data_IF_587040109609
#
_entry.id   IF_587040109609
#
_cell.length_a   1.000
_cell.length_b   1.000
_cell.length_c   1.000
_cell.angle_alpha   90.00
_cell.angle_beta   90.00
_cell.angle_gamma   90.00
#
_symmetry.space_group_name_H-M   'P 1'
#
loop_
_entity.id
_entity.type
_entity.pdbx_description
1 polymer ?
#
# COMPACT_ATOMS: atom_id res chain seq x y z
N UNK A 1 -3.70 3.62 14.72
CA UNK A 1 -3.70 4.71 14.28
C UNK A 1 -4.88 4.61 13.50
N UNK A 2 -4.61 3.90 12.33
CA UNK A 2 -5.74 3.98 11.02
C UNK A 2 -7.16 3.71 11.79
N UNK A 3 -7.75 3.38 12.43
CA UNK A 3 -8.58 2.65 13.06
C UNK A 3 -9.37 3.51 13.80
N UNK A 4 -8.31 4.86 14.54
CA UNK A 4 -8.96 5.78 15.43
C UNK A 4 -8.88 7.14 13.88
N UNK A 5 -8.16 7.08 12.78
CA UNK A 5 -8.37 8.03 11.85
C UNK A 5 -10.06 7.47 11.51
N UNK A 6 -10.45 6.14 10.91
CA UNK A 6 -11.64 6.13 9.98
C UNK A 6 -12.95 6.15 11.68
N UNK A 7 -12.32 5.84 13.01
CA UNK A 7 -13.25 6.76 13.83
C UNK A 7 -14.11 7.74 14.05
N UNK A 8 -12.33 8.39 14.10
CA UNK A 8 -12.83 10.13 13.38
C UNK A 8 -13.44 10.90 12.43
N UNK A 9 -13.87 9.64 11.29
CA UNK A 9 -14.52 9.96 10.05
C UNK A 9 -16.00 9.30 10.06
N UNK A 10 -16.41 8.73 11.66
CA UNK A 10 -17.55 8.59 11.61
C UNK A 10 -17.75 7.31 11.62
N UNK A 11 -17.06 6.26 11.04
CA UNK A 11 -17.02 4.66 10.77
C UNK A 11 -17.01 4.42 12.14
N UNK A 12 -18.14 3.77 12.39
CA UNK A 12 -18.54 2.81 13.80
C UNK A 12 -17.56 1.00 13.65
N UNK A 13 -16.61 1.20 14.69
CA UNK A 13 -16.08 -0.12 14.79
C UNK A 13 -16.15 -0.55 16.36
N UNK A 14 -16.15 -1.13 16.37
CA UNK A 14 -16.49 -2.69 17.25
C UNK A 14 -15.55 -3.21 17.46
N UNK A 15 -14.55 -3.27 18.67
CA UNK A 15 -13.19 -4.22 18.95
C UNK A 15 -13.61 -5.41 20.24
N UNK A 16 -14.03 -6.54 20.18
CA UNK A 16 -13.69 -7.54 20.88
C UNK A 16 -12.33 -7.97 21.23
N UNK A 17 -11.94 -9.07 22.03
CA UNK A 17 -10.82 -9.71 21.60
C UNK A 17 -10.50 -10.69 20.98
N UNK A 18 -11.50 -10.95 20.08
CA UNK A 18 -11.09 -12.11 19.34
C UNK A 18 -11.74 -11.39 17.70
N UNK A 19 -12.23 -9.87 17.04
CA UNK A 19 -12.69 -9.72 16.28
C UNK A 19 -12.49 -8.18 16.19
N UNK A 20 -12.42 -7.63 15.17
CA UNK A 20 -12.76 -5.62 15.04
C UNK A 20 -13.84 -5.83 13.97
N UNK A 21 -15.07 -5.10 14.25
CA UNK A 21 -16.37 -5.67 13.37
C UNK A 21 -16.83 -3.81 12.99
N UNK A 22 -16.17 -3.86 11.80
CA UNK A 22 -16.05 -2.71 10.98
C UNK A 22 -17.24 -2.30 10.37
N UNK A 23 -18.06 -1.03 10.07
CA UNK A 23 -19.39 -0.68 9.55
C UNK A 23 -19.45 0.46 8.96
N UNK A 24 -18.98 -0.20 7.60
CA UNK A 24 -18.72 0.24 6.67
C UNK A 24 -19.45 1.30 5.99
N UNK A 25 -19.53 2.54 5.08
CA UNK A 25 -20.62 3.64 5.02
C UNK A 25 -20.84 3.71 3.33
N UNK A 26 -19.54 3.11 3.36
CA UNK A 26 -20.20 3.63 1.10
C UNK A 26 -18.91 4.63 1.43
N UNK A 27 -18.96 4.89 -0.16
CA UNK A 27 -17.82 6.15 -0.87
C UNK A 27 -17.57 7.47 -0.43
N UNK A 28 -19.26 7.55 0.14
CA UNK A 28 -19.68 9.18 0.65
C UNK A 28 -20.67 9.42 1.87
N UNK A 29 -20.30 8.37 2.76
CA UNK A 29 -20.58 8.33 3.86
C UNK A 29 -19.11 8.42 4.90
N UNK A 30 -18.72 9.13 4.78
CA UNK A 30 -17.24 9.35 5.83
C UNK A 30 -18.47 10.75 6.31
N UNK A 31 -17.61 11.41 7.60
CA UNK A 31 -18.38 12.79 8.11
C UNK A 31 -16.85 13.25 8.74
N UNK A 32 -17.11 15.04 8.73
CA UNK A 32 -15.73 15.62 8.63
C UNK A 32 -15.18 15.63 10.31
N UNK A 33 -14.08 14.97 10.77
CA UNK A 33 -13.59 14.93 12.09
C UNK A 33 -13.79 16.05 12.99
N UNK A 34 -13.94 15.86 14.06
CA UNK A 34 -13.82 17.23 15.10
C UNK A 34 -12.40 17.77 15.70
N UNK A 35 -11.43 17.25 14.75
CA UNK A 35 -9.97 17.54 14.86
C UNK A 35 -8.88 16.83 13.75
N UNK A 36 -7.93 17.45 14.19
CA UNK A 36 -6.91 16.81 13.11
C UNK A 36 -6.53 14.96 13.61
N UNK A 37 -6.20 14.60 12.52
CA UNK A 37 -6.27 12.94 12.27
C UNK A 37 -4.71 12.74 12.60
N UNK A 38 -4.25 12.05 13.68
CA UNK A 38 -2.63 11.72 14.07
C UNK A 38 -2.72 10.44 13.14
N UNK A 39 -1.93 9.96 12.18
CA UNK A 39 -1.37 9.25 11.41
C UNK A 39 -0.02 8.66 12.14
N UNK A 40 0.21 9.44 13.24
CA UNK A 40 1.15 8.63 14.27
C UNK A 40 2.81 8.61 13.10
N UNK A 41 3.06 7.36 12.75
CA UNK A 41 4.50 7.15 12.45
C UNK A 41 4.22 7.00 10.83
N UNK A 42 2.69 6.53 10.49
CA UNK A 42 2.51 6.33 9.18
C UNK A 42 2.50 6.72 8.12
N UNK A 43 3.44 6.84 7.11
CA UNK A 43 3.49 7.54 5.92
C UNK A 43 2.49 6.95 4.83
N UNK A 44 2.67 5.72 5.10
CA UNK A 44 1.22 5.14 3.89
C UNK A 44 -0.53 5.55 4.66
N UNK A 45 -0.17 5.34 5.65
CA UNK A 45 -1.80 6.19 6.19
C UNK A 45 -2.02 7.77 6.15
N UNK A 46 -1.01 8.51 6.29
CA UNK A 46 -1.19 10.03 5.86
C UNK A 46 -1.38 9.99 4.29
N UNK A 47 -0.60 9.13 3.29
CA UNK A 47 -0.73 9.17 1.67
C UNK A 47 -1.81 8.72 1.40
N UNK A 48 -2.23 7.63 1.93
CA UNK A 48 -3.57 7.22 1.30
C UNK A 48 -4.63 7.69 2.11
N UNK A 49 -4.69 8.43 3.29
CA UNK A 49 -5.72 9.15 3.45
C UNK A 49 -6.55 10.20 2.75
N UNK A 50 -4.72 11.11 2.60
CA UNK A 50 -5.05 12.32 1.88
C UNK A 50 -5.80 12.44 0.35
N UNK A 51 -4.90 10.99 -0.49
CA UNK A 51 -6.29 10.63 -1.65
C UNK A 51 -7.69 10.66 -1.31
N UNK A 52 -8.25 9.73 -0.31
CA UNK A 52 -9.25 9.31 0.08
C UNK A 52 -10.23 10.30 0.34
N UNK A 53 -9.63 11.59 1.07
CA UNK A 53 -10.08 12.76 1.79
C UNK A 53 -10.40 13.51 0.62
N UNK A 54 -9.41 13.98 -0.31
CA UNK A 54 -9.44 14.52 -1.00
C UNK A 54 -11.21 14.64 -2.40
N UNK A 55 -11.62 13.48 -2.13
CA UNK A 55 -12.69 13.35 -3.07
C UNK A 55 -14.09 13.67 -1.55
N UNK A 56 -13.72 14.02 -0.78
CA UNK A 56 -15.21 14.11 0.41
C UNK A 56 -15.30 15.30 0.21
N UNK A 57 -16.90 16.07 1.00
CA UNK A 57 -17.27 17.40 0.80
C UNK A 57 -17.12 18.16 1.95
N UNK A 58 -16.33 17.44 2.85
CA UNK A 58 -15.57 18.45 3.92
C UNK A 58 -13.96 18.65 4.33
N UNK A 59 -14.03 19.56 5.38
CA UNK A 59 -12.39 20.02 5.56
C UNK A 59 -11.84 18.39 6.80
N UNK A 60 -10.35 18.96 6.53
CA UNK A 60 -9.60 17.68 7.45
C UNK A 60 -8.22 18.19 7.26
N UNK A 61 -7.59 18.12 8.35
CA UNK A 61 -6.02 18.26 8.70
C UNK A 61 -5.31 16.89 9.09
N UNK A 62 -4.42 16.30 8.49
CA UNK A 62 -4.00 15.31 8.82
C UNK A 62 -2.68 15.31 9.19
N UNK A 63 -2.14 14.68 10.29
CA UNK A 63 -0.65 15.12 10.57
C UNK A 63 -0.07 13.82 11.10
N UNK A 64 0.79 13.96 11.61
CA UNK A 64 1.40 12.24 12.56
C UNK A 64 2.83 13.11 13.48
N UNK A 65 3.81 12.26 14.00
CA UNK A 65 4.97 12.65 14.63
C UNK A 65 5.71 13.23 13.90
N UNK A 66 7.08 13.28 14.41
CA UNK A 66 8.30 14.01 14.37
C UNK A 66 8.75 13.66 12.77
N UNK A 67 8.60 12.71 12.85
CA UNK A 67 9.53 11.25 11.43
C UNK A 67 8.44 11.92 10.38
N UNK A 68 7.03 12.07 10.44
CA UNK A 68 5.91 11.94 9.23
C UNK A 68 6.33 13.30 8.82
N UNK A 69 6.38 14.64 9.79
CA UNK A 69 6.19 15.89 9.18
C UNK A 69 7.44 16.08 8.57
N UNK A 70 8.44 15.31 8.86
CA UNK A 70 10.20 15.52 7.96
C UNK A 70 9.86 14.85 6.61
N UNK A 71 8.66 13.63 6.25
CA UNK A 71 8.64 13.12 5.19
C UNK A 71 7.84 14.04 4.21
N UNK A 72 8.77 14.13 3.08
CA UNK A 72 8.06 14.40 1.62
C UNK A 72 6.75 14.36 1.42
N UNK A 73 5.67 15.21 0.87
CA UNK A 73 4.82 14.68 0.35
C UNK A 73 4.23 15.62 -0.78
N UNK A 74 4.72 16.80 -1.35
CA UNK A 74 4.64 17.14 -2.63
C UNK A 74 4.53 15.95 -3.91
N UNK A 75 4.97 14.89 -3.43
CA UNK A 75 5.25 13.67 -4.78
C UNK A 75 3.33 13.31 -4.74
N UNK A 76 2.54 13.45 -4.20
CA UNK A 76 0.88 13.71 -3.53
C UNK A 76 0.54 14.50 -3.56
N UNK A 77 0.30 15.18 -3.23
CA UNK A 77 0.03 16.70 -3.05
C UNK A 77 -0.36 17.47 -4.63
N UNK A 78 0.80 17.31 -5.14
CA UNK A 78 0.84 18.26 -6.43
C UNK A 78 0.07 17.56 -7.69
N UNK A 79 -0.35 16.03 -8.08
CA UNK A 79 -1.22 14.90 -8.53
C UNK A 79 -2.42 15.54 -7.98
N UNK A 80 -2.38 15.35 -6.88
CA UNK A 80 -4.40 15.49 -5.85
C UNK A 80 -4.77 17.00 -6.79
N UNK A 81 -4.19 17.94 -6.70
CA UNK A 81 -4.41 19.18 -6.78
C UNK A 81 -4.46 19.28 -8.26
N UNK A 82 -3.54 18.59 -9.13
CA UNK A 82 -4.22 18.53 -10.59
C UNK A 82 -5.54 17.88 -10.81
N UNK A 83 -5.73 17.18 -10.02
CA UNK A 83 -7.06 16.07 -9.93
C UNK A 83 -8.08 17.78 -9.40
N UNK A 84 -7.94 18.65 -9.02
CA UNK A 84 -8.63 19.46 -8.47
C UNK A 84 -9.21 20.09 -6.77
N UNK A 85 -8.11 18.89 -6.68
CA UNK A 85 -8.48 18.82 -4.75
C UNK A 85 -7.89 20.30 -4.00
N UNK A 86 -8.52 20.91 -3.10
CA UNK A 86 -7.78 22.03 -2.19
C UNK A 86 -6.82 21.28 -1.45
N UNK A 87 -5.49 21.19 -1.17
CA UNK A 87 -4.92 20.92 -0.26
C UNK A 87 -3.54 22.28 0.40
N UNK A 88 -3.72 22.31 1.49
CA UNK A 88 -2.77 23.30 2.07
C UNK A 88 -1.71 22.48 3.08
N UNK A 89 -0.28 23.04 3.25
CA UNK A 89 0.28 22.39 3.90
C UNK A 89 1.84 23.10 4.36
N UNK A 90 2.71 22.54 5.00
CA UNK A 90 4.06 23.60 5.62
C UNK A 90 4.90 23.41 4.22
N UNK A 91 5.52 24.31 4.03
CA UNK A 91 6.30 24.71 2.83
C UNK A 91 5.84 24.44 1.61
N UNK A 92 3.87 25.24 1.15
CA UNK A 92 3.20 25.09 0.02
C UNK A 92 2.39 23.46 0.01
N UNK A 93 2.84 22.48 1.08
CA UNK A 93 2.18 21.37 0.74
C UNK A 93 3.09 20.01 0.46
N UNK A 94 4.33 20.40 0.75
CA UNK A 94 5.51 20.07 0.80
C UNK A 94 5.92 18.82 1.92
N UNK A 95 5.07 19.50 3.13
CA UNK A 95 5.17 18.73 4.55
C UNK A 95 4.20 18.73 5.22
N UNK A 96 4.11 17.94 5.97
CA UNK A 96 2.42 17.72 6.96
C UNK A 96 2.92 18.85 8.20
N UNK A 97 1.82 18.84 8.65
CA UNK A 97 0.36 18.70 8.60
C UNK A 97 0.00 19.00 7.46
N UNK A 98 -0.78 18.54 6.65
CA UNK A 98 -1.94 18.59 5.54
C UNK A 98 -3.51 19.08 5.84
N UNK A 99 -4.04 20.41 5.72
CA UNK A 99 -5.01 20.41 5.58
C UNK A 99 -5.89 20.05 4.10
N UNK A 100 -6.61 19.38 4.09
CA UNK A 100 -7.63 18.92 2.92
C UNK A 100 -8.64 19.30 2.99
N UNK A 101 -9.04 20.29 1.87
CA UNK A 101 -11.03 20.85 1.65
C UNK A 101 -10.70 19.89 0.43
N UNK A 102 -12.22 18.91 0.67
CA UNK A 102 -12.43 17.92 -0.16
C UNK A 102 -13.35 18.97 -1.37
N UNK A 103 -13.07 18.05 -3.07
CA UNK A 103 -13.87 18.71 -3.86
C UNK A 103 -14.16 17.81 -4.84
N UNK A 104 -14.84 18.41 -5.59
CA UNK A 104 -15.49 17.28 -6.97
C UNK A 104 -14.00 17.16 -7.49
N UNK A 105 -13.67 15.67 -7.83
CA UNK A 105 -11.98 15.60 -8.29
C UNK A 105 -12.71 15.59 -9.90
N UNK A 106 -11.59 15.78 -10.61
CA UNK A 106 -11.57 15.54 -12.25
C UNK A 106 -10.09 14.46 -12.38
N UNK A 107 -10.39 13.45 -13.18
CA UNK A 107 -9.79 12.44 -14.06
C UNK A 107 -8.52 13.29 -14.83
N UNK A 108 -7.21 12.96 -13.98
CA UNK A 108 -5.66 13.23 -14.89
C UNK A 108 -5.18 11.66 -15.65
N UNK A 109 -4.50 12.65 -16.17
CA UNK A 109 -3.31 11.83 -16.92
C UNK A 109 -1.81 12.24 -16.22
N UNK A 110 -1.25 11.18 -15.69
CA UNK A 110 -0.31 11.41 -14.74
C UNK A 110 0.92 10.44 -14.25
N UNK A 111 1.81 10.88 -14.79
CA UNK A 111 3.14 10.34 -15.28
C UNK A 111 4.16 10.24 -13.76
N UNK A 112 3.91 9.36 -13.21
CA UNK A 112 4.99 9.44 -11.66
C UNK A 112 6.33 9.41 -12.31
N UNK A 113 7.43 10.59 -11.73
CA UNK A 113 8.45 10.45 -11.88
C UNK A 113 9.77 9.65 -11.40
N UNK A 114 8.68 8.55 -10.03
CA UNK A 114 9.14 7.50 -9.11
C UNK A 114 8.30 6.33 -9.31
N UNK A 115 9.13 5.15 -9.37
CA UNK A 115 8.08 3.91 -8.90
C UNK A 115 7.46 3.70 -7.55
N UNK A 116 6.21 4.63 -7.42
CA UNK A 116 5.86 4.46 -5.39
C UNK A 116 4.69 4.08 -5.53
N UNK A 117 4.14 2.94 -4.67
CA UNK A 117 2.97 2.23 -4.50
C UNK A 117 2.08 3.09 -3.86
N UNK A 118 2.91 4.15 -2.86
CA UNK A 118 2.28 5.52 -2.05
C UNK A 118 1.37 6.05 -2.71
N UNK A 119 2.04 6.72 -4.13
CA UNK A 119 1.46 8.12 -5.02
C UNK A 119 0.57 7.10 -5.82
N UNK A 120 0.72 5.66 -6.34
CA UNK A 120 -0.07 5.12 -7.07
C UNK A 120 -1.29 5.30 -5.97
N UNK A 121 -1.32 4.55 -5.18
CA UNK A 121 -2.50 4.31 -4.49
C UNK A 121 -3.18 5.17 -4.32
N UNK A 122 -2.56 6.42 -3.91
CA UNK A 122 -3.26 7.45 -2.95
C UNK A 122 -4.13 8.26 -4.04
N UNK A 123 -3.53 8.22 -5.52
CA UNK A 123 -4.32 8.54 -6.67
C UNK A 123 -5.70 7.54 -7.38
N UNK A 124 -5.29 6.30 -7.06
CA UNK A 124 -6.23 5.31 -7.54
C UNK A 124 -7.58 5.72 -6.35
N UNK A 125 -6.98 5.54 -4.75
CA UNK A 125 -8.39 6.04 -4.06
C UNK A 125 -9.06 7.77 -4.65
N UNK A 126 -8.01 8.32 -4.80
CA UNK A 126 -9.16 9.50 -5.36
C UNK A 126 -9.57 9.50 -6.67
N UNK A 127 -9.12 8.72 -7.22
CA UNK A 127 -9.51 8.73 -8.88
C UNK A 127 -11.48 7.72 -8.40
N UNK A 128 -11.09 7.27 -7.59
CA UNK A 128 -12.63 6.88 -7.20
C UNK A 128 -14.10 7.57 -7.15
N UNK A 129 -13.66 8.89 -6.79
CA UNK A 129 -14.54 10.40 -6.19
C UNK A 129 -14.50 11.05 -7.92
N UNK A 130 -13.20 10.78 -8.93
CA UNK A 130 -13.08 11.85 -9.72
C UNK A 130 -13.84 11.28 -11.27
N UNK A 131 -14.12 12.57 -11.90
CA UNK A 131 -15.56 12.78 -13.21
C UNK A 131 -14.45 12.13 -14.33
N UNK A 132 -15.00 11.02 -14.77
CA UNK A 132 -13.70 10.45 -16.06
C UNK A 132 -12.87 9.31 -16.00
N UNK A 133 -12.09 8.72 -16.68
CA UNK A 133 -10.96 7.95 -16.16
C UNK A 133 -9.61 8.51 -16.21
N UNK A 134 -9.03 8.30 -14.54
CA UNK A 134 -7.86 8.81 -14.58
C UNK A 134 -6.97 7.31 -15.09
N UNK A 135 -5.84 8.04 -15.14
CA UNK A 135 -4.19 7.48 -15.65
C UNK A 135 -3.24 7.63 -15.11
N UNK A 136 -2.72 6.70 -14.71
CA UNK A 136 -1.43 6.64 -13.63
C UNK A 136 -0.46 5.84 -14.44
N UNK A 137 0.88 6.29 -15.14
CA UNK A 137 1.95 5.81 -15.17
C UNK A 137 3.03 5.58 -14.60
N UNK A 138 3.48 4.61 -14.53
CA UNK A 138 4.84 3.80 -13.44
C UNK A 138 5.78 3.97 -14.54
N UNK A 139 6.94 4.22 -13.66
CA UNK A 139 8.42 4.07 -14.80
C UNK A 139 9.06 2.81 -14.78
N UNK A 140 8.57 2.28 -13.68
CA UNK A 140 8.69 0.65 -13.28
C UNK A 140 7.67 0.24 -12.68
N UNK A 141 7.16 -1.13 -12.46
CA UNK A 141 5.87 -1.49 -11.67
C UNK A 141 6.22 -1.65 -10.25
N UNK A 142 5.71 -0.70 -9.38
CA UNK A 142 5.26 -0.69 -7.91
C UNK A 142 4.65 -2.05 -7.44
N UNK A 143 4.65 -2.01 -6.42
CA UNK A 143 3.05 -2.76 -5.47
C UNK A 143 2.52 -2.56 -6.18
N UNK A 144 1.73 -3.85 -6.21
CA UNK A 144 -0.15 -3.63 -6.36
C UNK A 144 -1.04 -4.30 -5.79
N UNK A 145 -0.78 -3.83 -4.40
CA UNK A 145 -1.60 -4.52 -3.66
C UNK A 145 -3.15 -3.58 -3.53
N UNK A 146 -3.07 -2.81 -3.67
CA UNK A 146 -4.21 -1.79 -4.54
C UNK A 146 -5.01 -1.74 -5.27
N UNK A 147 -4.05 -2.17 -6.47
CA UNK A 147 -4.97 -2.97 -8.04
C UNK A 147 -5.33 -4.16 -7.55
N UNK A 148 -4.71 -5.31 -6.74
CA UNK A 148 -5.14 -6.30 -6.51
C UNK A 148 -6.57 -6.39 -5.49
N UNK A 149 -6.48 -5.36 -4.58
CA UNK A 149 -7.79 -5.35 -3.64
C UNK A 149 -8.71 -5.05 -4.60
N UNK A 150 -8.63 -4.17 -5.27
CA UNK A 150 -9.55 -3.01 -6.04
C UNK A 150 -10.23 -4.19 -6.80
N UNK A 151 -9.90 -4.89 -7.32
CA UNK A 151 -10.38 -5.88 -8.23
C UNK A 151 -10.79 -7.18 -7.81
N UNK A 152 -10.12 -7.31 -6.55
CA UNK A 152 -11.21 -8.54 -5.47
C UNK A 152 -12.55 -7.74 -5.12
N UNK A 153 -12.69 -6.79 -5.09
CA UNK A 153 -13.93 -5.87 -4.60
C UNK A 153 -14.87 -5.37 -6.29
N UNK A 154 -14.25 -6.11 -7.34
CA UNK A 154 -14.89 -5.80 -8.03
C UNK A 154 -14.74 -4.17 -8.35
N UNK A 155 -13.72 -3.83 -8.19
CA UNK A 155 -13.51 -2.55 -8.63
C UNK A 155 -12.71 -3.06 -9.85
N UNK A 156 -13.32 -1.92 -11.31
CA UNK A 156 -12.72 -2.60 -12.46
C UNK A 156 -11.67 -1.12 -12.97
N UNK A 157 -10.09 -1.66 -12.88
CA UNK A 157 -8.86 -1.72 -13.53
C UNK A 157 -8.53 -1.89 -15.02
N UNK A 158 -7.83 -1.12 -15.17
CA UNK A 158 -6.93 -1.77 -16.85
C UNK A 158 -5.94 -1.15 -16.85
N UNK A 159 -4.99 -2.15 -17.33
CA UNK A 159 -4.10 -2.37 -17.32
C UNK A 159 -3.48 -2.25 -18.73
N UNK A 160 -2.60 -0.78 -19.38
CA UNK A 160 -2.00 -0.35 -20.57
C UNK A 160 -0.93 -0.59 -20.74
N UNK A 161 0.38 -1.48 -20.82
CA UNK A 161 1.57 -1.05 -20.13
C UNK A 161 1.82 -1.17 -18.95
N UNK A 162 3.28 0.06 -18.79
CA UNK A 162 3.00 0.63 -17.22
C UNK A 162 1.75 1.49 -16.94
N UNK A 163 0.61 1.56 -17.66
CA UNK A 163 -0.17 2.67 -17.34
C UNK A 163 -1.31 1.93 -16.73
N UNK A 164 -1.84 2.47 -15.13
CA UNK A 164 -2.97 1.91 -15.11
C UNK A 164 -4.16 2.73 -15.21
N UNK A 165 -5.29 2.48 -15.63
CA UNK A 165 -6.94 3.21 -16.14
C UNK A 165 -7.78 2.53 -15.17
N UNK A 166 -8.13 3.95 -14.16
CA UNK A 166 -9.51 3.72 -13.51
C UNK A 166 -10.19 4.42 -13.91
N UNK A 167 -11.64 4.31 -13.96
CA UNK A 167 -12.97 5.01 -14.09
C UNK A 167 -13.24 5.37 -12.63
N UNK A 168 -13.59 6.56 -12.78
CA UNK A 168 -14.38 7.40 -11.28
C UNK A 168 -15.94 7.32 -11.20
N UNK A 169 -16.18 6.87 -9.92
CA UNK A 169 -17.74 6.83 -9.71
C UNK A 169 -18.08 5.53 -9.89
N UNK A 170 -17.38 4.35 -9.89
CA UNK A 170 -18.15 3.24 -10.39
C UNK A 170 -19.28 2.72 -9.93
N UNK A 171 -19.97 2.82 -11.02
CA UNK A 171 -21.44 2.50 -10.38
C UNK A 171 -22.16 1.26 -10.14
N UNK A 172 -21.52 0.24 -9.92
CA UNK A 172 -21.33 -1.23 -9.38
C UNK A 172 -21.31 -0.99 -8.00
N UNK A 173 -22.81 -1.81 -7.31
CA UNK A 173 -22.64 -2.11 -6.08
C UNK A 173 -21.07 -2.92 -5.54
N UNK A 174 -20.19 -2.46 -4.68
CA UNK A 174 -18.84 -3.45 -4.90
C UNK A 174 -19.57 -4.57 -4.15
N UNK A 175 -19.22 -5.55 -4.87
CA UNK A 175 -18.83 -7.15 -4.07
C UNK A 175 -18.48 -7.30 -3.00
N UNK A 176 -18.96 -7.49 -1.63
CA UNK A 176 -18.29 -7.40 -0.45
C UNK A 176 -17.64 -8.90 -0.89
N UNK A 177 -16.40 -9.00 -0.43
CA UNK A 177 -15.40 -10.02 -0.94
C UNK A 177 -15.76 -10.62 0.09
N UNK A 178 -16.36 -12.14 -0.24
CA UNK A 178 -16.78 -13.21 1.02
C UNK A 178 -15.87 -12.95 1.95
N UNK A 179 -14.57 -13.61 2.14
CA UNK A 179 -13.53 -13.42 3.72
C UNK A 179 -12.24 -12.78 2.56
N UNK A 180 -11.55 -12.36 3.43
CA UNK A 180 -9.94 -11.71 3.03
C UNK A 180 -9.75 -12.12 4.27
N UNK A 181 -8.50 -12.67 3.64
CA UNK A 181 -6.89 -13.44 4.47
C UNK A 181 -6.42 -12.46 4.63
N UNK A 182 -5.51 -11.72 5.46
CA UNK A 182 -4.59 -10.85 5.53
C UNK A 182 -3.65 -11.69 5.47
N UNK A 183 -2.68 -11.97 4.40
CA UNK A 183 -1.40 -13.18 4.71
C UNK A 183 -0.12 -12.09 5.53
N UNK A 184 0.86 -12.99 5.92
CA UNK A 184 1.92 -13.01 6.99
C UNK A 184 2.69 -11.61 6.18
N UNK A 185 3.44 -10.88 6.92
CA UNK A 185 3.75 -10.06 6.20
C UNK A 185 5.66 -10.27 5.79
N UNK A 186 5.69 -10.21 4.62
CA UNK A 186 6.77 -10.80 3.94
C UNK A 186 7.98 -10.36 4.77
N UNK A 187 7.92 -8.40 4.50
CA UNK A 187 8.95 -7.87 5.71
C UNK A 187 9.42 -8.69 6.90
N UNK A 188 8.53 -8.72 7.80
CA UNK A 188 8.62 -9.14 9.17
C UNK A 188 8.99 -11.03 8.53
N UNK A 189 8.51 -11.85 8.09
CA UNK A 189 9.20 -12.83 7.05
C UNK A 189 10.98 -13.16 7.34
N UNK A 190 11.02 -12.09 6.54
CA UNK A 190 12.60 -12.10 5.85
C UNK A 190 13.60 -12.01 6.87
N UNK A 191 13.06 -11.76 8.64
CA UNK A 191 14.32 -12.08 9.26
C UNK A 191 14.50 -13.52 9.78
N UNK A 192 13.80 -14.36 10.17
CA UNK A 192 12.87 -15.37 9.73
C UNK A 192 14.17 -16.67 8.40
N UNK A 193 13.26 -15.98 7.60
CA UNK A 193 14.27 -16.75 6.47
C UNK A 193 15.78 -16.36 5.98
N UNK A 194 16.19 -15.07 6.71
CA UNK A 194 17.58 -15.02 6.51
C UNK A 194 18.40 -15.43 7.99
N UNK A 195 17.57 -15.53 9.00
CA UNK A 195 17.97 -16.56 9.99
C UNK A 195 17.97 -17.50 9.93
N UNK A 196 17.06 -18.64 9.25
CA UNK A 196 17.28 -19.99 8.78
C UNK A 196 18.27 -20.32 8.17
N UNK A 197 18.13 -19.92 6.81
CA UNK A 197 19.44 -19.84 5.98
C UNK A 197 20.75 -20.12 6.52
N UNK A 198 21.05 -18.78 7.45
CA UNK A 198 22.48 -18.71 7.64
C UNK A 198 22.89 -19.72 9.02
N UNK A 199 22.16 -20.15 9.81
CA UNK A 199 22.05 -20.96 11.19
C UNK A 199 22.33 -22.28 11.08
N UNK A 200 23.60 -22.87 10.98
CA UNK A 200 23.29 -24.54 10.56
C UNK A 200 22.06 -25.01 11.36
N UNK A 201 22.10 -26.20 10.56
CA UNK A 201 20.90 -27.21 10.92
C UNK A 201 19.55 -26.63 11.14
N UNK A 202 19.45 -25.39 10.41
CA UNK A 202 17.79 -24.80 10.71
C UNK A 202 17.08 -25.79 9.09
N UNK A 203 15.91 -25.72 9.71
CA UNK A 203 14.75 -26.52 8.97
C UNK A 203 13.61 -25.82 9.47
N UNK A 204 13.01 -24.56 8.71
CA UNK A 204 11.72 -24.11 9.80
C UNK A 204 10.65 -23.51 7.66
N UNK A 205 9.69 -23.65 8.90
CA UNK A 205 8.19 -23.32 7.97
C UNK A 205 7.96 -22.17 8.48
N UNK A 206 7.75 -21.17 7.81
CA UNK A 206 6.42 -19.91 7.84
C UNK A 206 6.09 -19.95 6.98
N UNK A 207 4.67 -20.27 7.51
CA UNK A 207 3.00 -20.37 7.08
C UNK A 207 2.36 -19.00 6.74
N UNK A 208 1.42 -19.14 5.66
CA UNK A 208 0.90 -18.01 5.48
C UNK A 208 1.63 -16.33 5.29
N UNK A 209 2.36 -16.51 4.41
CA UNK A 209 3.76 -15.35 3.70
C UNK A 209 2.81 -15.16 2.41
N UNK A 210 2.49 -13.57 2.39
CA UNK A 210 2.11 -12.93 0.97
C UNK A 210 3.51 -13.29 0.47
N UNK A 211 3.67 -13.48 -1.09
CA UNK A 211 4.47 -13.85 -1.97
C UNK A 211 4.24 -13.13 -2.85
N UNK A 212 3.66 -11.66 -2.90
CA UNK A 212 3.56 -10.96 -4.15
C UNK A 212 4.86 -11.03 -4.91
N UNK A 213 4.87 -11.00 -5.90
CA UNK A 213 6.24 -10.49 -6.77
C UNK A 213 6.95 -9.53 -6.86
N UNK A 214 5.75 -8.29 -6.54
CA UNK A 214 6.51 -6.89 -6.26
C UNK A 214 7.16 -6.97 -4.96
N UNK A 215 7.24 -7.74 -4.40
CA UNK A 215 8.17 -7.43 -3.04
C UNK A 215 9.15 -9.00 -2.34
N UNK A 216 8.78 -9.57 -3.36
CA UNK A 216 10.01 -10.58 -2.88
C UNK A 216 11.28 -10.92 -3.27
N UNK A 217 11.90 -9.79 -3.98
CA UNK A 217 13.15 -9.73 -4.56
C UNK A 217 14.31 -10.51 -3.58
N UNK A 218 13.78 -10.31 -1.95
CA UNK A 218 14.46 -11.31 -1.42
C UNK A 218 14.90 -12.46 -1.54
N UNK A 219 13.74 -13.46 -1.98
CA UNK A 219 14.07 -14.52 -2.64
C UNK A 219 14.48 -14.94 -3.79
N UNK A 220 14.38 -14.11 -4.67
CA UNK A 220 15.26 -14.05 -5.76
C UNK A 220 16.64 -13.69 -5.42
N UNK A 221 17.32 -13.19 -4.53
CA UNK A 221 18.60 -12.57 -4.22
C UNK A 221 19.59 -14.03 -3.49
N UNK A 222 18.61 -14.36 -2.42
CA UNK A 222 18.86 -15.62 -1.63
C UNK A 222 19.38 -16.81 -2.22
N UNK A 223 18.45 -17.21 -3.47
CA UNK A 223 18.09 -18.04 -4.01
C UNK A 223 19.77 -18.39 -5.33
N UNK A 224 20.12 -17.27 -5.55
CA UNK A 224 21.02 -17.01 -6.53
C UNK A 224 22.30 -17.21 -5.64
N UNK A 225 22.30 -16.68 -4.63
CA UNK A 225 23.28 -16.97 -3.42
C UNK A 225 23.01 -18.64 -2.95
N UNK A 226 22.06 -19.28 -3.70
CA UNK A 226 22.43 -20.71 -3.04
C UNK A 226 21.49 -21.20 -1.49
N UNK A 227 20.40 -20.38 -1.23
CA UNK A 227 19.81 -20.45 -0.32
C UNK A 227 18.75 -22.17 -0.84
N UNK A 228 18.51 -22.47 0.26
CA UNK A 228 17.80 -23.92 0.22
C UNK A 228 16.28 -23.34 0.36
N UNK A 229 15.65 -22.42 -0.68
CA UNK A 229 14.12 -22.27 -0.01
C UNK A 229 13.28 -22.63 -0.75
N UNK A 230 11.82 -23.22 -0.18
CA UNK A 230 10.49 -23.86 -1.18
C UNK A 230 9.46 -22.89 -0.92
N UNK A 231 8.70 -22.59 -1.71
CA UNK A 231 7.71 -22.32 -1.97
C UNK A 231 6.26 -23.30 -2.10
N UNK A 232 5.60 -23.79 -0.28
CA UNK A 232 4.86 -24.80 -0.60
C UNK A 232 3.26 -23.66 -0.10
N UNK A 233 2.40 -24.77 -0.23
CA UNK A 233 0.81 -24.41 -0.07
C UNK A 233 0.61 -23.23 -0.70
N UNK A 234 1.17 -23.02 -2.42
CA UNK A 234 1.15 -22.00 -3.05
C UNK A 234 -0.76 -21.61 -3.37
N UNK A 235 -0.90 -20.43 -3.34
CA UNK A 235 -2.98 -20.17 -3.26
C UNK A 235 -2.90 -18.32 -3.60
N UNK A 236 -4.32 -18.20 -3.57
CA UNK A 236 -4.40 -17.06 -4.01
C UNK A 236 -5.28 -16.67 -2.85
N UNK A 237 -5.74 -15.34 -2.40
CA UNK A 237 -5.86 -15.33 -1.43
C UNK A 237 -6.30 -13.35 -1.75
N UNK A 238 -7.78 -12.84 -2.06
CA UNK A 238 -8.44 -12.03 -2.35
C UNK A 238 -7.64 -11.17 -3.26
N UNK A 239 -7.31 -11.67 -4.66
CA UNK A 239 -6.26 -11.38 -5.31
C UNK A 239 -4.51 -11.37 -4.81
N UNK A 240 -4.08 -11.91 -3.54
CA UNK A 240 -2.88 -11.67 -3.46
C UNK A 240 -2.41 -12.99 -3.13
N UNK A 241 -0.94 -13.55 -3.85
CA UNK A 241 -0.29 -14.79 -3.97
C UNK A 241 0.00 -14.91 -2.55
N UNK A 242 0.21 -16.18 -1.89
CA UNK A 242 0.03 -16.38 -0.10
C UNK A 242 0.96 -18.11 -0.61
N UNK A 243 2.03 -18.48 0.21
CA UNK A 243 2.63 -19.81 0.03
C UNK A 243 2.90 -19.52 2.27
N UNK A 244 3.80 -21.27 2.11
CA UNK A 244 4.22 -21.23 2.77
C UNK A 244 5.55 -21.51 2.82
N UNK A 245 6.56 -20.54 3.03
CA UNK A 245 8.01 -20.74 3.04
C UNK A 245 9.10 -21.76 3.89
N UNK A 246 9.46 -22.70 2.88
CA UNK A 246 10.21 -23.55 4.05
C UNK A 246 11.47 -23.11 3.51
N UNK A 247 12.52 -22.91 4.39
CA UNK A 247 13.86 -22.43 4.49
C UNK A 247 15.15 -23.46 5.38
N UNK A 248 15.82 -23.75 5.01
CA UNK A 248 17.06 -24.53 5.23
C UNK A 248 18.19 -24.24 4.92
N UNK A 249 19.61 -24.40 6.36
CA UNK A 249 20.40 -23.42 6.02
C UNK A 249 21.21 -24.07 4.99
N UNK A 250 21.94 -23.21 4.35
CA UNK A 250 22.54 -23.36 2.94
C UNK A 250 23.49 -22.57 2.83
N UNK A 251 25.13 -23.17 2.75
CA UNK A 251 26.44 -22.38 2.09
C UNK A 251 26.06 -21.26 1.03
N UNK A 252 25.59 -19.76 2.05
CA UNK A 252 25.72 -18.84 0.63
C UNK A 252 27.09 -18.68 0.01
N UNK A 253 26.87 -17.49 -1.09
CA UNK A 253 27.95 -16.99 -1.86
C UNK A 253 27.09 -15.80 -2.28
N UNK A 254 28.17 -14.78 -1.87
CA UNK A 254 28.44 -13.07 -2.85
C UNK A 254 27.78 -13.37 -4.37
N UNK A 255 26.77 -12.46 -4.44
CA UNK A 255 26.31 -12.51 -5.59
C UNK A 255 26.23 -10.53 -6.10
N UNK A 256 26.45 -10.67 -7.15
CA UNK A 256 25.67 -8.66 -7.84
C UNK A 256 23.96 -9.49 -8.02
N UNK A 257 23.77 -7.67 -6.92
CA UNK A 257 22.14 -7.43 -7.41
C UNK A 257 21.98 -6.09 -8.23
N UNK A 258 21.28 -6.34 -9.22
CA UNK A 258 21.22 -5.63 -10.51
C UNK A 258 20.17 -4.66 -9.91
N UNK A 259 20.34 -3.30 -10.58
CA UNK A 259 18.94 -1.80 -9.87
C UNK A 259 17.66 -2.70 -10.33
N UNK A 260 17.18 -3.52 -11.01
CA UNK A 260 16.09 -3.99 -11.58
C UNK A 260 15.18 -4.76 -10.16
N UNK A 261 16.02 -5.14 -9.23
CA UNK A 261 15.28 -5.84 -8.23
C UNK A 261 15.51 -4.95 -6.72
N UNK A 262 16.23 -3.69 -6.93
CA UNK A 262 16.21 -2.86 -6.17
C UNK A 262 14.82 -2.61 -5.56
N UNK A 263 13.37 -2.05 -6.40
CA UNK A 263 12.20 -1.97 -5.88
C UNK A 263 11.82 -2.59 -4.92
N UNK A 264 11.95 -4.06 -5.49
CA UNK A 264 11.86 -5.38 -4.39
C UNK A 264 12.30 -5.79 -3.50
N UNK A 265 13.35 -5.15 -3.23
CA UNK A 265 14.26 -5.51 -1.80
C UNK A 265 14.84 -4.25 -0.93
N UNK A 266 14.47 -2.93 -1.52
CA UNK A 266 14.43 -2.05 -0.65
C UNK A 266 14.36 -1.89 0.66
N UNK A 267 13.07 -2.54 0.98
CA UNK A 267 12.77 -3.20 2.54
C UNK A 267 13.28 -3.93 3.25
N UNK A 268 13.91 -5.22 2.42
CA UNK A 268 14.67 -6.17 3.42
C UNK A 268 16.04 -5.83 3.03
N UNK A 269 16.61 -4.66 2.21
CA UNK A 269 18.09 -4.57 2.36
C UNK A 269 18.82 -5.00 3.24
N UNK A 270 18.61 -4.11 4.55
CA UNK A 270 19.02 -4.04 5.88
C UNK A 270 19.66 -5.98 6.08
N UNK A 271 18.41 -6.43 6.14
CA UNK A 271 18.38 -8.30 6.69
C UNK A 271 19.15 -8.88 5.75
N UNK A 272 19.31 -8.51 4.15
CA UNK A 272 20.03 -8.63 3.59
C UNK A 272 21.38 -8.97 3.36
N UNK A 273 22.10 -7.74 3.87
CA UNK A 273 23.01 -7.45 4.30
C UNK A 273 23.60 -8.34 5.57
N UNK A 274 23.30 -9.41 5.96
CA UNK A 274 23.16 -9.70 6.96
C UNK A 274 23.98 -10.80 6.86
#
# INVERSE_FOLDING_TARGET
NTMRAFQSLGVRIDESAEELRIYGKGLWGLTEPSGPIDCGNSGTGIRLLTGLLAGQDFFTVLTGDESIRRRPMGRIVKPLREMGATIAGRKGGELAPLAVTGSRLRAINYTSPVASAQIKSALLLAALFAEGTTRVTEPRLSRDHTERLFQSFGIALRREGSTLLIDGHPSVGWSAAPRLVVPGDFSAAAFFIVGATIIPGSDVTIQQVGVNPTRTGLLDVLTRMGADIQLLNQREEAGEPVADIRVRSARLRGVAVGPDLIPQTIDEFPILCV
#
